data_IF_235008243957
#
_entry.id   IF_235008243957
#
_cell.length_a   1.000
_cell.length_b   1.000
_cell.length_c   1.000
_cell.angle_alpha   90.00
_cell.angle_beta   90.00
_cell.angle_gamma   90.00
#
_symmetry.space_group_name_H-M   'P 1'
#
loop_
_entity.id
_entity.type
_entity.pdbx_description
1 polymer ?
#
# COMPACT_ATOMS: atom_id res chain seq x y z
N UNK A 1 14.55 15.01 -16.19
CA UNK A 1 14.94 13.32 -16.13
C UNK A 1 13.68 12.45 -17.08
N UNK A 2 12.59 12.77 -15.78
CA UNK A 2 11.67 11.85 -16.21
C UNK A 2 10.66 12.42 -17.18
N UNK A 3 10.47 13.65 -17.24
CA UNK A 3 9.87 14.48 -18.18
C UNK A 3 10.66 14.14 -19.82
N UNK A 4 11.70 13.95 -19.94
CA UNK A 4 12.24 13.67 -21.25
C UNK A 4 12.32 12.17 -21.58
N UNK A 5 12.19 10.99 -20.68
CA UNK A 5 12.33 9.79 -20.64
C UNK A 5 10.69 9.66 -20.99
N UNK A 6 9.59 10.28 -20.16
CA UNK A 6 8.26 9.92 -20.50
C UNK A 6 7.36 10.44 -21.91
N UNK A 7 7.73 11.84 -22.08
CA UNK A 7 7.28 12.92 -23.17
C UNK A 7 7.60 13.06 -24.33
N UNK A 8 8.95 12.64 -24.76
CA UNK A 8 9.80 12.58 -25.53
C UNK A 8 10.80 11.16 -26.06
N UNK A 9 10.34 10.21 -25.39
CA UNK A 9 10.85 9.10 -26.03
C UNK A 9 9.63 8.09 -26.93
N UNK A 10 10.53 7.75 -28.04
CA UNK A 10 9.49 7.72 -29.80
C UNK A 10 9.47 5.93 -29.14
N UNK A 11 10.00 5.62 -28.34
CA UNK A 11 9.98 3.69 -28.01
C UNK A 11 9.32 3.41 -27.02
N UNK A 12 8.95 3.95 -26.19
CA UNK A 12 7.87 4.19 -25.29
C UNK A 12 6.45 3.79 -25.32
N UNK A 13 5.98 2.59 -24.57
CA UNK A 13 4.83 2.85 -25.41
C UNK A 13 3.57 2.54 -24.31
N UNK A 14 4.49 2.42 -23.32
CA UNK A 14 3.19 2.62 -21.78
C UNK A 14 4.48 2.54 -20.69
N UNK A 15 3.77 3.60 -19.78
CA UNK A 15 5.09 3.33 -18.36
C UNK A 15 4.11 3.30 -17.23
N UNK A 16 4.45 2.99 -16.03
CA UNK A 16 3.47 3.19 -14.82
C UNK A 16 4.65 3.75 -13.86
N UNK A 17 3.87 4.51 -13.12
CA UNK A 17 4.69 5.04 -11.65
C UNK A 17 4.33 4.57 -10.59
N UNK A 18 4.20 4.51 -9.66
CA UNK A 18 3.88 4.13 -8.63
C UNK A 18 4.46 4.48 -7.24
N UNK A 19 3.63 5.09 -6.26
CA UNK A 19 4.50 6.01 -5.37
C UNK A 19 3.26 5.87 -3.70
N UNK A 20 3.70 5.93 -3.12
CA UNK A 20 3.07 6.06 -1.59
C UNK A 20 2.47 7.22 -1.60
N UNK A 21 2.66 8.15 -2.23
CA UNK A 21 1.93 9.86 -1.93
C UNK A 21 2.01 9.94 -3.45
N UNK A 22 0.97 10.81 -4.05
CA UNK A 22 0.59 11.79 -4.98
C UNK A 22 1.43 12.90 -4.31
N UNK A 23 2.83 12.95 -5.27
CA UNK A 23 3.93 14.71 -5.24
C UNK A 23 2.60 15.46 -5.83
N UNK A 24 1.94 16.13 -5.31
CA UNK A 24 1.31 17.16 -6.34
C UNK A 24 1.88 18.90 -6.38
N UNK A 25 3.22 18.55 -6.10
CA UNK A 25 4.27 19.89 -6.43
C UNK A 25 4.59 19.65 -7.55
N UNK A 26 3.94 20.25 -8.27
CA UNK A 26 4.54 21.75 -9.44
C UNK A 26 5.52 20.58 -10.34
N UNK A 27 5.05 20.90 -11.65
CA UNK A 27 6.01 20.77 -12.93
C UNK A 27 6.60 19.30 -13.29
N UNK A 28 6.37 18.21 -12.81
CA UNK A 28 6.60 17.16 -12.81
C UNK A 28 5.44 16.07 -13.96
N UNK A 29 4.19 16.79 -13.44
CA UNK A 29 2.73 16.16 -14.23
C UNK A 29 2.24 17.18 -14.98
N UNK A 30 2.67 18.50 -14.77
CA UNK A 30 2.16 19.51 -15.90
C UNK A 30 2.54 19.63 -17.12
N UNK A 31 2.98 18.92 -17.58
CA UNK A 31 3.35 18.70 -19.32
C UNK A 31 3.20 17.59 -19.62
N UNK A 32 2.55 16.02 -18.90
CA UNK A 32 2.20 15.17 -19.11
C UNK A 32 0.52 14.98 -19.67
N UNK A 33 0.18 15.38 -20.52
CA UNK A 33 -0.94 15.38 -20.78
C UNK A 33 -2.38 14.36 -20.83
N UNK A 34 -1.62 12.97 -20.69
CA UNK A 34 -1.96 11.63 -20.81
C UNK A 34 -1.72 10.63 -19.21
N UNK A 35 -1.53 11.40 -18.44
CA UNK A 35 -1.17 10.85 -17.14
C UNK A 35 -2.61 10.39 -16.63
N UNK A 36 -2.93 9.15 -16.43
CA UNK A 36 -4.24 8.79 -15.59
C UNK A 36 -3.66 8.10 -14.31
N UNK A 37 -3.97 9.11 -12.99
CA UNK A 37 -3.54 8.79 -11.72
C UNK A 37 -5.05 7.62 -11.08
N UNK A 38 -4.87 7.14 -10.48
CA UNK A 38 -4.91 5.95 -9.81
C UNK A 38 -4.49 5.79 -8.55
N UNK A 39 -5.56 6.06 -7.39
CA UNK A 39 -5.64 6.29 -5.88
C UNK A 39 -6.36 4.79 -5.44
N UNK A 40 -5.43 4.74 -3.98
CA UNK A 40 -6.27 3.44 -2.92
C UNK A 40 -7.65 3.65 -3.23
N UNK A 41 -8.51 4.89 -3.57
CA UNK A 41 -9.82 5.14 -3.59
C UNK A 41 -10.27 4.42 -4.47
N UNK A 42 -9.26 4.18 -6.20
CA UNK A 42 -9.72 3.84 -7.02
C UNK A 42 -10.15 2.79 -7.33
N UNK A 43 -11.12 2.19 -7.69
CA UNK A 43 -11.30 0.42 -8.45
C UNK A 43 -10.45 -0.20 -9.25
N UNK A 44 -9.84 0.68 -10.24
CA UNK A 44 -9.00 0.22 -11.13
C UNK A 44 -7.52 0.09 -10.44
N UNK A 45 -6.96 -1.19 -10.57
CA UNK A 45 -5.72 -1.75 -9.69
C UNK A 45 -5.93 -1.91 -8.52
N UNK A 46 -7.41 -1.94 -7.71
CA UNK A 46 -7.00 -2.04 -6.55
C UNK A 46 -6.76 -3.61 -6.12
N UNK A 47 -7.04 -4.63 -6.56
CA UNK A 47 -6.24 -5.88 -5.90
C UNK A 47 -4.90 -6.19 -6.11
N UNK A 48 -3.82 -4.94 -6.87
CA UNK A 48 -2.64 -5.03 -7.25
C UNK A 48 -1.92 -5.16 -6.43
N UNK A 49 -2.10 -4.07 -5.35
CA UNK A 49 -1.00 -3.59 -3.95
C UNK A 49 -1.23 -4.29 -3.01
N UNK A 50 -1.24 -5.42 -3.03
CA UNK A 50 -1.12 -6.56 -1.81
C UNK A 50 -1.95 -8.13 -2.40
N UNK A 51 -2.37 -8.91 -1.38
CA UNK A 51 -3.05 -10.31 -1.74
C UNK A 51 -4.76 -9.83 -1.23
N UNK A 52 -5.40 -10.55 -1.94
CA UNK A 52 -6.72 -10.82 -1.78
C UNK A 52 -7.08 -11.78 -0.48
N UNK A 53 -7.89 -11.91 -0.46
CA UNK A 53 -8.40 -12.82 0.56
C UNK A 53 -8.41 -13.93 -0.54
N UNK A 54 -8.95 -14.45 -1.66
CA UNK A 54 -8.84 -15.36 -1.86
C UNK A 54 -7.16 -15.93 -2.12
N UNK A 55 -6.32 -15.12 -2.70
CA UNK A 55 -4.79 -15.32 -2.98
C UNK A 55 -4.25 -16.07 -1.35
N UNK A 56 -4.63 -15.25 -0.21
CA UNK A 56 -3.99 -15.64 0.98
C UNK A 56 -4.41 -16.95 1.04
N UNK A 57 -5.86 -17.17 1.16
CA UNK A 57 -6.37 -18.55 1.30
C UNK A 57 -5.97 -19.69 0.65
N UNK A 58 -5.46 -19.59 -0.39
CA UNK A 58 -4.90 -20.53 -1.01
C UNK A 58 -3.18 -20.66 -0.69
N UNK A 59 -2.54 -19.65 -0.55
CA UNK A 59 -1.13 -19.58 0.11
C UNK A 59 -1.41 -20.19 1.04
N UNK A 60 -1.99 -19.97 2.14
CA UNK A 60 -2.02 -20.46 3.60
C UNK A 60 -2.37 -21.75 3.75
N UNK A 61 -3.16 -22.37 2.51
CA UNK A 61 -3.58 -23.84 2.52
C UNK A 61 -2.02 -24.49 2.29
N UNK A 62 -1.48 -24.51 0.88
CA UNK A 62 -0.15 -24.96 0.93
C UNK A 62 0.64 -24.98 1.76
N UNK A 63 1.04 -23.87 2.77
CA UNK A 63 1.49 -24.15 3.89
C UNK A 63 0.98 -24.74 4.93
N UNK A 64 -0.32 -25.37 4.81
CA UNK A 64 -0.77 -26.07 5.85
C UNK A 64 -1.19 -25.62 6.89
N UNK A 65 -1.47 -24.02 6.49
CA UNK A 65 -2.38 -23.31 7.89
C UNK A 65 -4.07 -22.84 6.76
N UNK A 66 -4.38 -22.59 8.07
CA UNK A 66 -5.91 -22.06 7.46
C UNK A 66 -6.26 -20.24 7.95
N UNK A 67 -6.71 -20.08 6.79
CA UNK A 67 -7.07 -18.18 6.88
C UNK A 67 -8.42 -17.97 8.13
N UNK A 68 -8.28 -18.58 9.01
CA UNK A 68 -9.18 -18.01 10.88
C UNK A 68 -9.40 -16.48 10.47
N UNK A 69 -10.17 -16.31 11.20
CA UNK A 69 -11.18 -14.93 11.85
C UNK A 69 -9.57 -14.22 12.71
N UNK A 70 -8.82 -14.92 12.93
CA UNK A 70 -7.91 -14.33 14.20
C UNK A 70 -6.37 -13.91 13.47
N UNK A 71 -6.48 -14.51 11.96
CA UNK A 71 -5.42 -13.89 10.90
C UNK A 71 -6.08 -12.92 10.31
N UNK A 72 -7.14 -13.26 10.05
CA UNK A 72 -8.05 -12.18 9.16
C UNK A 72 -7.55 -10.84 9.55
N UNK A 73 -8.41 -10.49 11.60
CA UNK A 73 -8.21 -9.50 11.98
C UNK A 73 -6.75 -9.34 12.47
N UNK A 74 -5.73 -9.94 12.04
CA UNK A 74 -4.41 -9.35 12.36
C UNK A 74 -3.98 -8.59 10.90
N UNK A 75 -4.48 -9.33 10.14
CA UNK A 75 -3.68 -9.06 8.91
C UNK A 75 -4.37 -8.54 7.56
N UNK A 76 -5.52 -8.22 7.87
CA UNK A 76 -6.20 -7.91 6.96
C UNK A 76 -6.82 -5.99 7.88
N UNK A 77 -5.76 -5.05 6.98
CA UNK A 77 -5.63 -3.74 7.65
C UNK A 77 -5.75 -2.60 5.94
N UNK A 78 -5.82 -2.80 4.95
CA UNK A 78 -5.86 -2.01 3.94
C UNK A 78 -7.32 -2.60 2.94
N UNK A 79 -8.08 -0.96 2.85
CA UNK A 79 -9.18 -1.38 1.92
C UNK A 79 -9.07 -0.25 0.51
N UNK A 80 -9.02 -0.93 -1.01
CA UNK A 80 -8.62 -0.61 -2.06
C UNK A 80 -9.90 -0.49 -2.79
N UNK A 81 -10.37 0.72 -2.71
CA UNK A 81 -11.58 0.61 -3.24
C UNK A 81 -12.77 -0.34 -2.47
N UNK A 82 -13.52 -1.53 -3.16
CA UNK A 82 -14.14 -2.35 -2.55
C UNK A 82 -13.59 -3.53 -1.95
N UNK A 83 -12.14 -3.72 -2.07
CA UNK A 83 -11.45 -4.90 -2.40
C UNK A 83 -10.91 -4.82 -0.95
N UNK A 84 -11.18 -5.45 0.38
CA UNK A 84 -10.10 -6.07 1.57
C UNK A 84 -8.80 -6.86 0.75
N UNK A 85 -7.34 -5.87 1.19
CA UNK A 85 -5.96 -5.91 1.04
C UNK A 85 -5.09 -6.03 2.15
N UNK A 86 -4.64 -7.45 1.97
CA UNK A 86 -3.58 -7.67 3.13
C UNK A 86 -2.43 -7.37 2.57
N UNK A 87 -1.53 -7.12 3.84
CA UNK A 87 0.21 -6.53 3.66
C UNK A 87 0.39 -7.91 3.29
N UNK A 88 1.62 -8.09 1.93
CA UNK A 88 2.26 -9.30 1.43
C UNK A 88 3.25 -9.74 2.61
N UNK A 89 4.23 -8.88 3.15
CA UNK A 89 5.22 -9.06 4.12
C UNK A 89 4.25 -9.60 5.50
N UNK A 90 3.30 -8.98 6.14
CA UNK A 90 2.56 -9.45 7.69
C UNK A 90 2.48 -10.98 6.59
N UNK A 91 1.80 -11.17 6.17
CA UNK A 91 1.31 -12.51 5.73
C UNK A 91 2.22 -13.50 5.17
N UNK A 92 3.29 -13.58 4.69
CA UNK A 92 4.48 -14.27 4.25
C UNK A 92 5.13 -14.50 5.23
N UNK A 93 5.10 -13.28 6.58
CA UNK A 93 6.13 -14.01 7.39
C UNK A 93 5.22 -14.87 8.26
N UNK A 94 3.99 -14.94 8.38
CA UNK A 94 2.63 -15.56 8.99
C UNK A 94 3.39 -16.86 8.58
N UNK A 95 3.24 -16.91 7.26
CA UNK A 95 3.10 -18.73 6.93
C UNK A 95 4.44 -19.15 7.03
N UNK A 96 5.73 -18.15 6.34
CA UNK A 96 6.83 -18.82 6.81
C UNK A 96 7.09 -19.52 8.49
N UNK A 97 7.33 -18.18 9.02
CA UNK A 97 7.05 -18.79 10.89
C UNK A 97 5.87 -19.67 11.74
N UNK A 98 4.81 -19.36 11.28
CA UNK A 98 3.59 -20.49 11.49
C UNK A 98 3.21 -19.55 13.00
N UNK A 99 3.59 -18.40 12.99
CA UNK A 99 3.56 -17.85 14.40
C UNK A 99 2.55 -16.29 13.79
N UNK A 100 1.26 -16.13 14.52
CA UNK A 100 0.58 -14.71 14.46
C UNK A 100 1.13 -13.56 15.31
N UNK A 101 1.44 -12.73 14.39
CA UNK A 101 2.44 -11.36 14.99
C UNK A 101 1.72 -10.81 14.21
N UNK A 102 2.37 -9.04 15.08
CA UNK A 102 1.88 -7.64 14.16
C UNK A 102 3.67 -7.80 13.62
N UNK A 103 3.65 -8.26 12.44
CA UNK A 103 5.08 -8.44 11.80
C UNK A 103 5.04 -6.73 10.99
N UNK A 104 4.03 -5.87 10.85
CA UNK A 104 4.24 -4.90 10.00
C UNK A 104 4.95 -3.71 11.34
N UNK A 105 4.59 -4.16 12.13
CA UNK A 105 5.38 -3.11 13.64
C UNK A 105 6.67 -2.36 13.16
N UNK A 106 7.55 -3.42 12.40
CA UNK A 106 8.95 -3.24 12.72
C UNK A 106 9.41 -2.63 10.95
N UNK A 107 8.25 -2.71 10.15
CA UNK A 107 8.71 -2.25 8.78
C UNK A 107 9.00 -0.98 8.69
N UNK A 108 7.98 -0.55 8.93
CA UNK A 108 8.06 1.04 8.91
C UNK A 108 9.09 2.16 9.79
N UNK A 109 9.63 2.62 9.23
CA UNK A 109 10.64 3.36 9.55
C UNK A 109 9.89 4.43 10.48
N UNK A 110 9.24 4.64 11.56
CA UNK A 110 8.29 5.91 11.90
C UNK A 110 8.54 7.71 12.03
N UNK A 111 9.86 7.56 11.91
CA UNK A 111 10.71 8.80 11.81
C UNK A 111 10.28 9.89 10.99
N UNK A 112 9.33 9.64 9.84
CA UNK A 112 8.70 10.34 9.01
C UNK A 112 7.10 10.84 9.75
N UNK A 113 6.47 9.58 10.21
CA UNK A 113 5.29 10.24 11.16
C UNK A 113 6.00 10.58 12.15
N UNK A 114 6.40 9.97 13.10
CA UNK A 114 7.07 11.10 14.14
C UNK A 114 7.48 12.57 13.87
N UNK A 115 8.04 12.93 12.78
CA UNK A 115 8.42 14.21 12.34
C UNK A 115 7.56 15.02 11.63
N UNK A 116 6.25 13.87 11.33
CA UNK A 116 4.88 15.07 10.68
C UNK A 116 3.83 14.89 12.02
N UNK A 117 4.05 14.47 13.35
CA UNK A 117 3.38 14.44 14.13
C UNK A 117 4.05 15.25 15.46
N UNK A 118 5.86 15.72 15.64
CA UNK A 118 6.36 16.66 16.30
C UNK A 118 5.75 17.86 15.76
N UNK A 119 5.79 18.26 14.34
CA UNK A 119 5.41 19.42 13.80
C UNK A 119 4.03 20.36 13.67
N UNK A 120 3.56 19.07 14.74
CA UNK A 120 1.93 19.82 14.71
C UNK A 120 1.44 20.12 16.27
N UNK A 121 1.90 20.81 16.95
CA UNK A 121 1.02 20.71 18.64
C UNK A 121 -0.33 20.80 17.62
N UNK A 122 -1.19 19.22 17.88
CA UNK A 122 -2.09 19.16 18.45
C UNK A 122 -2.52 19.36 20.12
N UNK A 123 -2.89 20.06 20.55
CA UNK A 123 -4.09 19.97 21.60
C UNK A 123 -4.84 19.19 21.75
N UNK A 124 -4.83 17.95 22.10
CA UNK A 124 -5.77 16.93 22.18
C UNK A 124 -6.59 17.66 23.38
N UNK A 125 -8.02 18.51 23.34
CA UNK A 125 -8.52 18.68 24.16
C UNK A 125 -9.34 17.45 24.82
N UNK A 126 -8.72 16.89 25.88
CA UNK A 126 -9.66 16.13 26.64
C UNK A 126 -10.88 16.89 27.47
N UNK A 127 -11.43 17.02 26.58
CA UNK A 127 -13.14 16.99 27.33
C UNK A 127 -14.13 16.16 26.60
N UNK A 128 -14.55 15.48 26.80
CA UNK A 128 -15.59 14.67 27.47
C UNK A 128 -15.60 12.73 27.71
#
# INVERSE_FOLDING_TARGET
>A
MLHTSLKTSTSLQNAMLTGIQRVAKENIFSDLNNLVVCTVKDYAYSKHFGFTEEEIKDMLEYYGLELNDKVKLMYNGYRFGDCAIYNPWSVLNYASRKVLSPYWVNTSGNKMIRKAMEGRNCSFDRNL
#
